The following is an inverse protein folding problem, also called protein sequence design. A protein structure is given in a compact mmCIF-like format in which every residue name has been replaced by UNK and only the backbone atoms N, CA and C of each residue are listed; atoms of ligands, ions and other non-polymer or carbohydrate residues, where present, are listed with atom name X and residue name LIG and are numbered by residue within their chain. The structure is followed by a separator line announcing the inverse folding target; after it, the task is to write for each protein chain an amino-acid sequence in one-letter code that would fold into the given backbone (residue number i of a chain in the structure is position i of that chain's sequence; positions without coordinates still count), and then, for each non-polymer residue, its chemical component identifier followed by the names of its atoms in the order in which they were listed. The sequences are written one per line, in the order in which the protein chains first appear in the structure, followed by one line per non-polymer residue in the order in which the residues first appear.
data_IF_303408340333
#
_entry.id   IF_303408340333
#
_cell.length_a   1.000
_cell.length_b   1.000
_cell.length_c   1.000
_cell.angle_alpha   90.00
_cell.angle_beta   90.00
_cell.angle_gamma   90.00
#
_symmetry.space_group_name_H-M   'P 1'
#
loop_
_entity.id
_entity.type
_entity.pdbx_description
1 polymer ?
#
# COMPACT_ATOMS: atom_id res chain seq x y z
N UNK A 1 -7.74 -7.96 19.99
CA UNK A 1 -6.31 -8.27 21.00
C UNK A 1 -6.14 -7.23 21.92
N UNK A 2 -5.39 -7.54 22.50
CA UNK A 2 -4.65 -6.52 23.98
C UNK A 2 -3.26 -5.50 22.79
N UNK A 3 -3.17 -4.30 23.75
CA UNK A 3 -2.05 -3.97 23.42
C UNK A 3 -0.77 -4.75 23.21
N UNK A 4 -0.42 -5.09 24.21
CA UNK A 4 0.95 -6.28 24.12
C UNK A 4 0.76 -7.39 23.13
N UNK A 5 -0.15 -7.82 22.87
CA UNK A 5 -0.57 -8.57 22.03
C UNK A 5 -0.02 -8.59 20.51
N UNK A 6 -0.20 -7.27 20.69
CA UNK A 6 -0.23 -6.73 19.67
C UNK A 6 1.28 -6.05 18.90
N UNK A 7 1.72 -5.92 20.26
CA UNK A 7 3.39 -5.44 19.96
C UNK A 7 4.14 -6.80 19.72
N UNK A 8 3.89 -7.72 20.67
CA UNK A 8 4.32 -9.99 20.46
C UNK A 8 3.93 -9.81 18.95
N UNK A 9 3.14 -9.75 17.81
CA UNK A 9 2.55 -9.94 16.70
C UNK A 9 3.70 -9.10 15.79
N UNK A 10 4.29 -7.58 16.00
CA UNK A 10 4.67 -7.12 15.50
C UNK A 10 6.69 -7.70 15.55
N UNK A 11 6.05 -8.01 16.68
CA UNK A 11 7.96 -8.20 17.18
C UNK A 11 8.26 -9.51 16.41
N UNK A 12 7.33 -10.84 16.19
CA UNK A 12 7.62 -11.94 15.66
C UNK A 12 7.81 -11.67 13.93
N UNK A 13 6.73 -10.98 13.55
CA UNK A 13 6.68 -10.72 12.13
C UNK A 13 7.84 -9.78 11.57
N UNK A 14 8.26 -8.51 12.59
CA UNK A 14 9.81 -8.03 12.19
C UNK A 14 10.82 -9.15 12.50
N UNK A 15 11.13 -9.77 13.25
CA UNK A 15 12.11 -10.68 13.26
C UNK A 15 12.18 -11.88 12.34
N UNK A 16 11.28 -12.54 11.75
CA UNK A 16 10.94 -13.10 10.79
C UNK A 16 11.48 -12.26 9.05
N UNK A 17 11.28 -10.87 9.29
CA UNK A 17 11.62 -10.24 7.94
C UNK A 17 13.49 -10.29 8.25
N UNK A 18 14.26 -10.66 9.50
CA UNK A 18 15.33 -10.08 9.37
C UNK A 18 15.85 -11.33 9.39
N UNK A 19 15.56 -12.76 9.84
CA UNK A 19 16.11 -13.89 9.51
C UNK A 19 16.27 -14.00 7.94
N UNK A 20 15.13 -13.57 7.46
CA UNK A 20 15.92 -13.56 5.76
C UNK A 20 16.60 -12.65 4.77
N UNK A 21 17.16 -11.88 5.79
CA UNK A 21 18.26 -10.93 5.37
C UNK A 21 17.30 -9.53 5.24
N UNK A 22 16.18 -9.34 5.60
CA UNK A 22 15.41 -8.45 5.10
C UNK A 22 15.79 -7.32 6.03
N UNK A 23 15.96 -6.07 5.27
CA UNK A 23 15.70 -4.76 6.64
C UNK A 23 14.49 -4.10 6.45
N UNK A 24 13.86 -3.44 7.55
CA UNK A 24 12.97 -3.02 7.39
C UNK A 24 13.44 -1.20 7.44
N UNK A 25 12.59 -0.66 6.33
CA UNK A 25 12.79 0.87 6.41
C UNK A 25 11.68 1.91 7.52
N UNK A 26 10.70 1.29 7.40
CA UNK A 26 9.41 1.96 7.93
C UNK A 26 8.45 1.14 8.48
N UNK A 27 8.08 1.67 9.37
CA UNK A 27 6.94 1.14 10.22
C UNK A 27 5.56 1.56 10.41
N UNK A 28 4.37 2.05 10.18
CA UNK A 28 3.42 3.01 10.08
C UNK A 28 2.22 2.58 10.58
N UNK A 29 1.74 2.36 11.99
CA UNK A 29 0.04 2.19 12.54
C UNK A 29 -0.73 2.84 11.85
N UNK A 30 -2.14 2.52 11.05
CA UNK A 30 -3.28 3.26 9.94
C UNK A 30 -4.12 3.18 11.38
N UNK A 31 -4.02 2.44 12.77
CA UNK A 31 -5.00 1.97 13.37
C UNK A 31 -5.68 1.29 13.50
N UNK A 32 -6.72 0.77 14.59
CA UNK A 32 -7.82 -0.42 14.82
C UNK A 32 -8.88 0.47 13.89
N UNK A 33 -9.39 -0.34 12.71
CA UNK A 33 -10.54 -0.06 11.85
C UNK A 33 -11.85 -1.13 11.95
N UNK A 34 -13.09 -1.18 11.58
CA UNK A 34 -13.55 -2.07 11.07
C UNK A 34 -13.15 -2.68 9.77
N UNK A 35 -13.20 -3.67 9.34
CA UNK A 35 -12.58 -4.28 7.91
C UNK A 35 -14.14 -4.13 6.89
N UNK A 36 -14.02 -3.80 5.71
CA UNK A 36 -14.97 -3.31 4.94
C UNK A 36 -15.81 -4.64 4.24
N UNK A 37 -15.47 -6.17 5.04
CA UNK A 37 -16.29 -6.81 4.60
C UNK A 37 -15.50 -8.19 5.66
N UNK A 38 -16.86 -9.36 5.76
CA UNK A 38 -16.52 -10.17 6.90
C UNK A 38 -15.11 -10.74 6.28
N UNK A 39 -14.05 -11.26 7.16
CA UNK A 39 -13.24 -12.12 6.83
C UNK A 39 -13.02 -13.20 8.16
N UNK A 40 -13.16 -14.71 7.57
CA UNK A 40 -12.42 -15.54 8.06
C UNK A 40 -11.54 -16.25 7.94
N UNK A 41 -10.57 -16.11 8.74
CA UNK A 41 -9.41 -16.48 8.98
C UNK A 41 -8.75 -17.33 10.23
N UNK A 42 -8.30 -18.02 10.14
CA UNK A 42 -7.84 -19.18 11.34
C UNK A 42 -9.31 -19.84 11.87
N UNK A 43 -10.31 -19.88 11.37
CA UNK A 43 -11.57 -20.54 11.80
C UNK A 43 -12.39 -19.60 12.93
N UNK A 44 -11.49 -18.26 12.81
CA UNK A 44 -13.00 -16.97 13.45
C UNK A 44 -13.17 -16.18 12.11
N UNK A 45 -14.53 -15.61 12.41
CA UNK A 45 -15.05 -14.15 11.01
C UNK A 45 -14.46 -13.21 12.28
N UNK A 46 -13.62 -12.70 12.10
CA UNK A 46 -13.55 -10.83 12.23
C UNK A 46 -14.52 -9.72 11.36
N UNK A 47 -14.56 -9.07 12.43
CA UNK A 47 -15.25 -7.43 11.95
C UNK A 47 -13.91 -6.20 12.40
N UNK A 48 -13.14 -6.46 13.27
CA UNK A 48 -12.02 -5.46 13.57
C UNK A 48 -11.14 -5.95 13.46
N UNK A 49 -10.07 -5.30 12.83
CA UNK A 49 -8.69 -5.52 12.85
C UNK A 49 -7.56 -4.04 12.89
N UNK A 50 -6.50 -4.45 13.23
CA UNK A 50 -5.46 -3.80 13.08
C UNK A 50 -4.54 -3.52 11.67
N UNK A 51 -4.61 -2.29 11.29
CA UNK A 51 -3.58 -2.02 10.28
C UNK A 51 -1.92 -1.46 10.60
N UNK A 52 -1.33 -2.38 10.08
CA UNK A 52 -0.11 -1.99 10.24
C UNK A 52 0.77 -1.69 8.40
N UNK A 53 1.50 -0.85 8.44
CA UNK A 53 2.00 -0.90 6.81
C UNK A 53 4.30 -0.97 7.15
N UNK A 54 4.81 -1.99 6.72
CA UNK A 54 5.74 -2.64 6.94
C UNK A 54 6.20 -2.01 5.55
N UNK A 55 7.61 -1.39 5.97
CA UNK A 55 8.22 -0.70 4.29
C UNK A 55 9.81 -1.67 4.92
N UNK A 56 10.02 -2.48 3.58
CA UNK A 56 11.04 -3.49 4.16
C UNK A 56 11.39 -3.74 2.47
N UNK A 57 13.18 -3.79 2.67
CA UNK A 57 13.85 -4.94 1.42
C UNK A 57 13.80 -6.12 1.84
N UNK A 58 13.97 -6.93 1.05
CA UNK A 58 14.13 -8.42 1.12
C UNK A 58 14.57 -9.21 -0.42
N UNK A 59 15.54 -9.91 -0.05
CA UNK A 59 15.84 -10.84 -1.43
C UNK A 59 14.60 -11.44 -1.74
N UNK A 60 14.12 -11.23 -3.43
CA UNK A 60 12.88 -12.00 -4.17
C UNK A 60 12.98 -13.36 -3.61
N UNK A 61 13.60 -14.48 -3.57
CA UNK A 61 13.67 -15.88 -3.09
C UNK A 61 13.34 -16.18 -1.79
N UNK A 62 12.94 -15.22 -0.89
CA UNK A 62 12.31 -15.53 0.76
C UNK A 62 11.24 -15.10 0.65
N UNK A 63 10.35 -14.44 -0.28
CA UNK A 63 9.18 -13.49 0.04
C UNK A 63 7.81 -14.62 -0.14
N UNK A 64 8.21 -15.87 -0.92
CA UNK A 64 7.08 -16.77 -0.77
C UNK A 64 7.07 -17.52 0.97
N UNK A 65 8.46 -17.94 1.21
CA UNK A 65 8.63 -18.72 2.56
C UNK A 65 7.94 -17.28 3.57
N UNK A 66 8.09 -16.08 3.56
CA UNK A 66 7.73 -15.16 4.37
C UNK A 66 6.12 -14.60 4.24
N UNK A 67 5.77 -15.38 3.50
CA UNK A 67 4.06 -14.88 3.24
C UNK A 67 3.62 -16.27 3.53
N UNK A 68 4.45 -17.32 3.29
CA UNK A 68 3.62 -18.36 3.92
C UNK A 68 3.83 -18.24 5.65
N UNK A 69 5.05 -18.04 5.65
CA UNK A 69 4.70 -18.20 7.66
C UNK A 69 3.95 -16.93 7.77
N UNK A 70 3.62 -16.34 7.48
CA UNK A 70 2.74 -14.73 7.28
C UNK A 70 1.13 -15.99 7.72
N UNK A 71 1.12 -16.29 6.61
CA UNK A 71 -0.53 -17.35 6.32
C UNK A 71 -0.84 -18.28 7.20
N UNK A 72 0.48 -18.57 8.30
CA UNK A 72 0.34 -19.60 9.23
C UNK A 72 0.30 -18.69 10.67
N UNK A 73 0.23 -17.97 10.76
CA UNK A 73 0.29 -16.98 12.10
C UNK A 73 -1.08 -16.77 12.66
N UNK A 74 -1.67 -17.49 13.38
CA UNK A 74 -2.78 -17.16 14.15
C UNK A 74 -3.67 -15.56 14.23
N UNK A 75 -2.85 -14.75 13.92
CA UNK A 75 -3.12 -13.48 14.75
C UNK A 75 -2.89 -12.51 13.90
N UNK A 76 -2.28 -12.88 12.55
CA UNK A 76 -2.79 -12.54 10.86
C UNK A 76 -3.71 -12.38 10.13
N UNK A 77 -4.78 -11.83 10.69
CA UNK A 77 -6.05 -11.96 9.62
C UNK A 77 -5.86 -11.91 8.14
N UNK A 78 -5.03 -11.35 7.87
CA UNK A 78 -4.29 -10.93 6.44
C UNK A 78 -3.33 -10.09 6.05
N UNK A 79 -2.47 -10.75 5.01
CA UNK A 79 -1.48 -10.30 4.40
C UNK A 79 -0.81 -9.95 3.27
N UNK A 80 -0.08 -9.07 2.83
CA UNK A 80 0.11 -8.78 1.08
C UNK A 80 1.34 -7.63 1.49
N UNK A 81 2.04 -8.46 0.86
CA UNK A 81 3.62 -7.72 0.11
C UNK A 81 3.36 -7.12 -0.68
N UNK A 82 3.25 -6.09 -1.46
CA UNK A 82 3.73 -5.36 -2.65
C UNK A 82 4.77 -4.60 -2.68
N UNK A 83 5.16 -4.83 -4.38
CA UNK A 83 6.29 -4.00 -4.69
C UNK A 83 6.00 -2.68 -5.01
N UNK A 84 6.73 -2.23 -4.07
CA UNK A 84 7.08 -0.51 -4.45
C UNK A 84 7.43 -0.47 -5.81
N UNK A 85 6.24 0.63 -6.68
CA UNK A 85 6.66 1.27 -7.86
C UNK A 85 6.88 2.89 -7.32
N UNK A 86 7.96 2.92 -7.75
CA UNK A 86 8.09 4.98 -7.79
C UNK A 86 7.49 5.22 -8.33
N UNK A 87 6.53 6.23 -7.60
CA UNK A 87 6.12 7.50 -8.35
C UNK A 87 6.87 7.89 -9.38
N UNK A 88 5.94 8.43 -11.02
CA UNK A 88 6.58 8.54 -11.75
C UNK A 88 6.25 10.29 -11.57
N UNK A 89 7.66 11.01 -11.74
CA UNK A 89 7.64 12.45 -11.32
C UNK A 89 6.74 13.02 -12.05
N UNK A 90 5.69 13.24 -12.14
CA UNK A 90 4.62 13.93 -13.26
C UNK A 90 4.40 15.31 -12.33
N UNK A 91 4.20 16.49 -13.07
CA UNK A 91 4.03 17.37 -12.83
C UNK A 91 2.55 17.57 -12.95
N UNK A 92 1.77 17.88 -11.81
CA UNK A 92 0.34 18.04 -11.61
C UNK A 92 -0.43 19.04 -12.44
N UNK A 93 -0.32 19.07 -13.89
CA UNK A 93 -1.28 19.78 -14.74
C UNK A 93 -2.51 20.15 -14.66
N UNK A 94 -3.45 19.43 -13.49
CA UNK A 94 -5.47 19.70 -13.19
C UNK A 94 -5.63 20.89 -13.29
N UNK A 95 -4.87 21.65 -12.43
CA UNK A 95 -5.62 23.14 -12.05
C UNK A 95 -5.57 24.10 -13.60
N UNK A 96 -4.78 23.74 -14.76
CA UNK A 96 -4.36 24.10 -16.28
C UNK A 96 -5.97 23.18 -17.04
N UNK A 97 -6.23 21.78 -16.46
CA UNK A 97 -7.31 21.17 -17.36
C UNK A 97 -8.53 21.43 -17.00
N UNK A 98 -8.53 21.89 -16.01
CA UNK A 98 -10.31 22.12 -15.23
C UNK A 98 -10.13 24.07 -15.66
N UNK A 99 -9.68 24.61 -15.91
CA UNK A 99 -10.12 25.82 -16.54
C UNK A 99 -10.72 26.08 -18.12
N UNK A 100 -11.70 26.78 -18.17
CA UNK A 100 -12.88 26.49 -19.21
C UNK A 100 -12.11 26.73 -20.54
N UNK A 101 -12.32 25.89 -21.62
CA UNK A 101 -11.77 25.88 -22.64
C UNK A 101 -10.64 27.30 -23.64
N UNK A 102 -11.72 28.29 -23.63
CA UNK A 102 -10.85 29.36 -23.45
C UNK A 102 -9.55 29.80 -23.37
N UNK A 103 -9.49 29.30 -21.59
CA UNK A 103 -8.24 29.52 -21.14
C UNK A 103 -7.53 28.55 -21.06
N UNK A 104 -7.44 27.40 -21.60
CA UNK A 104 -6.51 26.31 -21.44
C UNK A 104 -5.48 26.40 -22.84
N UNK A 105 -4.07 26.33 -22.48
CA UNK A 105 -3.43 26.54 -23.35
C UNK A 105 -3.00 25.78 -24.11
N UNK A 106 -3.50 24.24 -24.44
CA UNK A 106 -3.75 23.46 -25.35
C UNK A 106 -4.52 24.31 -26.81
N UNK A 107 -5.40 24.64 -25.98
CA UNK A 107 -6.56 24.88 -27.39
C UNK A 107 -6.15 26.67 -28.43
N UNK A 108 -5.28 27.25 -27.09
CA UNK A 108 -5.10 28.68 -27.39
C UNK A 108 -3.38 28.39 -28.85
N UNK A 109 -2.56 27.41 -28.53
CA UNK A 109 -1.56 26.70 -29.64
C UNK A 109 -2.03 26.32 -30.92
N UNK A 110 -3.12 26.02 -30.47
CA UNK A 110 -3.65 25.48 -32.13
C UNK A 110 -4.11 26.80 -33.36
N UNK A 111 -2.84 26.85 -34.21
CA UNK A 111 -3.51 28.11 -34.79
C UNK A 111 -4.82 27.68 -35.83
N UNK A 112 -6.14 28.96 -35.52
CA UNK A 112 -7.20 29.06 -36.14
C UNK A 112 -6.95 29.00 -37.88
N UNK A 113 -6.19 28.29 -38.16
CA UNK A 113 -6.13 28.21 -39.53
C UNK A 113 -7.25 27.79 -40.15
N UNK A 114 -8.05 28.58 -40.11
CA UNK A 114 -9.50 27.91 -41.52
C UNK A 114 -9.06 28.26 -42.60
N UNK A 115 -8.64 27.13 -43.50
CA UNK A 115 -8.64 27.43 -44.80
C UNK A 115 -10.21 27.56 -45.97
N UNK A 116 -10.35 28.73 -46.17
CA UNK A 116 -10.95 29.17 -47.08
C UNK A 116 -11.89 30.22 -47.01
N UNK A 117 -11.17 30.93 -46.98
CA UNK A 117 -11.45 32.64 -48.10
C UNK A 117 -11.43 32.62 -49.27
#
# INVERSE_FOLDING_TARGET
MSRPEVVSTLKRTSEAIFETGGFIRKLENLGTREIPYKTSAHGQVHKKASYFLLKFDCPPKHLYDLSEGYGRDVDIVRHRVYKVKEPEQFECTIEEETKPPAYRQVIITVPLSIPGL
#
